data_IF_676293893587
#
_entry.id   IF_676293893587
#
_cell.length_a   1.000
_cell.length_b   1.000
_cell.length_c   1.000
_cell.angle_alpha   90.00
_cell.angle_beta   90.00
_cell.angle_gamma   90.00
#
_symmetry.space_group_name_H-M   'P 1'
#
loop_
_entity.id
_entity.type
_entity.pdbx_description
1 polymer ?
#
# COMPACT_ATOMS: atom_id res chain seq x y z
N UNK A 1 11.13 71.13 -13.95
CA UNK A 1 10.07 69.87 -14.82
C UNK A 1 10.31 68.99 -13.30
N UNK A 2 9.69 69.14 -12.20
CA UNK A 2 8.70 68.76 -11.80
C UNK A 2 8.66 67.14 -11.20
N UNK A 3 8.63 66.72 -10.11
CA UNK A 3 8.38 65.69 -9.77
C UNK A 3 7.20 64.92 -9.68
N UNK A 4 6.80 63.95 -10.04
CA UNK A 4 5.78 63.23 -8.59
C UNK A 4 5.46 61.44 -8.88
N UNK A 5 6.16 61.64 -7.69
CA UNK A 5 6.06 59.93 -6.60
C UNK A 5 5.21 60.51 -5.52
N UNK A 6 3.74 59.32 -6.14
CA UNK A 6 3.02 59.42 -4.95
C UNK A 6 3.13 57.95 -4.65
N UNK A 7 3.06 56.97 -3.49
CA UNK A 7 2.14 56.97 -2.77
C UNK A 7 3.03 56.53 -1.46
N UNK A 8 1.97 57.05 -0.17
CA UNK A 8 2.96 55.84 1.17
C UNK A 8 2.84 56.48 2.14
N UNK A 9 1.25 57.03 2.81
CA UNK A 9 1.57 57.49 4.56
C UNK A 9 -0.17 56.98 4.64
N UNK A 10 -0.59 56.21 4.89
CA UNK A 10 -0.92 56.02 6.56
C UNK A 10 -1.24 54.99 7.18
N UNK A 11 -0.81 55.70 8.83
CA UNK A 11 -0.34 54.85 9.86
C UNK A 11 -1.43 54.91 11.08
N UNK A 12 -1.72 53.75 11.95
CA UNK A 12 -2.50 53.62 13.42
C UNK A 12 -3.19 52.90 13.63
N UNK A 13 -3.34 51.71 14.27
CA UNK A 13 -3.83 51.02 15.58
C UNK A 13 -5.17 51.78 16.12
N UNK A 14 -5.49 50.48 16.91
CA UNK A 14 -6.16 50.35 18.18
C UNK A 14 -6.98 48.74 18.12
N UNK A 15 -6.32 47.98 19.05
CA UNK A 15 -6.38 47.81 20.21
C UNK A 15 -8.01 46.76 21.08
N UNK A 16 -7.77 45.24 21.42
CA UNK A 16 -8.05 44.97 22.57
C UNK A 16 -8.82 43.26 22.60
N UNK A 17 -7.16 42.55 23.34
CA UNK A 17 -7.74 42.12 24.53
C UNK A 17 -8.59 40.85 24.77
N UNK A 18 -8.08 39.55 24.54
CA UNK A 18 -8.45 38.84 26.16
C UNK A 18 -7.54 37.79 26.03
N UNK A 19 -7.51 37.14 27.53
CA UNK A 19 -6.58 36.07 27.71
C UNK A 19 -7.11 34.67 28.31
N UNK A 20 -6.92 33.83 28.72
CA UNK A 20 -6.91 32.67 29.08
C UNK A 20 -8.27 31.88 30.09
N UNK A 21 -8.39 30.65 30.44
CA UNK A 21 -9.06 30.13 30.97
C UNK A 21 -9.04 28.22 30.98
N UNK A 22 -8.42 28.10 32.07
CA UNK A 22 -8.67 26.72 31.95
C UNK A 22 -9.91 25.96 33.15
N UNK A 23 -9.73 24.85 33.34
CA UNK A 23 -10.44 23.99 34.33
C UNK A 23 -12.10 23.33 33.72
N UNK A 24 -12.69 22.28 34.17
CA UNK A 24 -11.96 21.22 35.35
C UNK A 24 -13.65 20.35 35.09
N UNK A 25 -13.60 19.22 35.40
CA UNK A 25 -14.56 17.92 35.41
C UNK A 25 -15.53 18.75 36.38
N UNK A 26 -16.75 18.05 35.78
CA UNK A 26 -17.75 17.62 36.92
C UNK A 26 -17.80 15.66 37.21
N UNK A 27 -17.37 15.23 38.53
CA UNK A 27 -18.22 14.56 39.29
C UNK A 27 -19.41 15.01 39.65
N UNK A 28 -20.77 13.88 40.07
CA UNK A 28 -21.46 13.32 40.45
C UNK A 28 -22.63 12.43 40.03
N UNK A 29 -23.07 11.35 40.66
CA UNK A 29 -22.94 10.93 42.10
C UNK A 29 -23.62 9.65 42.15
N UNK A 30 -23.47 8.77 42.82
CA UNK A 30 -24.31 7.93 43.14
C UNK A 30 -25.05 7.64 44.32
N UNK A 31 -25.91 6.89 44.03
CA UNK A 31 -27.41 6.79 44.77
C UNK A 31 -28.01 5.00 44.30
N UNK A 32 -28.22 4.69 45.00
CA UNK A 32 -28.84 3.35 45.68
C UNK A 32 -29.26 1.94 45.01
N UNK A 33 -29.15 1.13 45.19
CA UNK A 33 -29.47 -0.28 44.95
C UNK A 33 -31.01 -0.54 45.54
N UNK A 34 -31.90 -1.48 44.88
CA UNK A 34 -33.07 -2.35 45.72
C UNK A 34 -32.65 -3.64 44.97
N UNK A 35 -32.11 -4.52 45.42
CA UNK A 35 -32.61 -5.97 45.17
C UNK A 35 -33.91 -6.26 44.87
N UNK A 36 -33.86 -6.97 44.07
CA UNK A 36 -35.67 -7.74 44.19
C UNK A 36 -35.37 -9.74 43.60
N UNK A 37 -35.38 -10.58 44.46
CA UNK A 37 -35.24 -11.89 44.35
C UNK A 37 -37.08 -12.28 44.15
N UNK A 38 -37.10 -12.55 43.17
CA UNK A 38 -38.41 -13.65 43.17
C UNK A 38 -38.54 -14.94 42.13
N UNK A 39 -37.63 -15.74 43.12
CA UNK A 39 -38.81 -17.29 42.94
C UNK A 39 -40.22 -17.55 43.08
N UNK A 40 -40.55 -18.70 42.16
CA UNK A 40 -41.94 -19.49 42.41
C UNK A 40 -42.29 -19.60 41.52
N UNK A 41 -42.69 -20.44 41.03
CA UNK A 41 -43.79 -21.04 40.62
C UNK A 41 -44.77 -21.30 38.87
N UNK A 42 -44.45 -22.20 38.46
CA UNK A 42 -45.34 -23.40 37.72
C UNK A 42 -45.21 -24.45 37.48
N UNK A 43 -45.53 -25.63 38.44
CA UNK A 43 -45.76 -26.97 38.22
C UNK A 43 -46.65 -27.32 37.60
N UNK A 44 -46.90 -28.12 36.27
CA UNK A 44 -47.86 -28.58 36.05
C UNK A 44 -47.37 -30.08 34.91
N UNK A 45 -47.97 -30.63 36.14
CA UNK A 45 -48.02 -32.41 35.49
C UNK A 45 -48.53 -32.78 33.94
N UNK A 46 -47.89 -33.29 33.14
CA UNK A 46 -48.62 -34.61 32.57
C UNK A 46 -47.89 -35.86 32.63
N UNK A 47 -48.43 -37.19 32.70
CA UNK A 47 -47.53 -38.16 32.72
C UNK A 47 -47.93 -38.60 31.32
N UNK A 48 -46.69 -39.71 30.81
CA UNK A 48 -46.96 -40.56 29.57
C UNK A 48 -45.62 -41.58 29.56
N UNK A 49 -45.47 -42.89 29.93
CA UNK A 49 -44.76 -44.27 29.89
C UNK A 49 -44.37 -44.33 28.80
N UNK A 50 -42.92 -44.94 28.28
CA UNK A 50 -42.84 -46.13 27.80
C UNK A 50 -40.96 -45.94 27.49
N UNK A 51 -40.63 -47.05 28.47
CA UNK A 51 -39.29 -48.14 28.21
C UNK A 51 -37.87 -47.33 28.31
N UNK A 52 -37.58 -48.11 29.34
CA UNK A 52 -35.50 -47.95 29.15
C UNK A 52 -35.16 -48.61 28.23
N UNK A 53 -33.93 -47.86 27.65
CA UNK A 53 -33.12 -48.01 27.39
C UNK A 53 -31.96 -47.61 27.64
N UNK A 54 -31.20 -48.00 27.94
CA UNK A 54 -29.46 -47.80 28.86
C UNK A 54 -29.21 -47.55 28.26
N UNK A 55 -28.03 -46.64 28.19
CA UNK A 55 -26.17 -45.91 28.36
C UNK A 55 -25.89 -46.76 26.75
N UNK A 56 -24.58 -45.83 26.63
CA UNK A 56 -23.42 -44.99 27.15
C UNK A 56 -23.24 -43.86 26.92
N UNK A 57 -22.42 -42.98 27.76
CA UNK A 57 -21.52 -41.95 27.53
C UNK A 57 -21.33 -40.79 26.56
N UNK A 58 -21.70 -40.48 26.40
CA UNK A 58 -20.82 -39.17 25.04
C UNK A 58 -19.90 -38.68 25.57
N UNK A 59 -18.94 -38.54 25.59
CA UNK A 59 -17.67 -37.97 25.82
C UNK A 59 -17.86 -36.48 26.31
N UNK A 60 -17.43 -35.48 27.67
CA UNK A 60 -17.85 -34.46 27.90
C UNK A 60 -16.47 -34.07 27.05
N UNK A 61 -16.38 -33.38 26.06
CA UNK A 61 -15.11 -32.85 25.21
C UNK A 61 -15.69 -31.52 24.73
N UNK A 62 -14.87 -30.22 25.47
CA UNK A 62 -15.01 -28.93 25.49
C UNK A 62 -14.89 -28.21 24.26
N UNK A 63 -16.01 -27.71 24.24
CA UNK A 63 -16.18 -26.50 23.01
C UNK A 63 -15.18 -25.71 22.78
N UNK A 64 -14.23 -26.06 22.16
CA UNK A 64 -12.84 -24.75 21.65
C UNK A 64 -13.26 -23.76 21.26
N UNK A 65 -13.79 -23.12 21.94
CA UNK A 65 -14.12 -21.49 21.52
C UNK A 65 -12.83 -20.99 21.30
N UNK A 66 -12.29 -21.17 19.89
CA UNK A 66 -10.61 -20.58 19.50
C UNK A 66 -10.90 -20.81 18.12
N UNK A 67 -11.79 -20.34 17.66
CA UNK A 67 -12.05 -19.55 16.29
C UNK A 67 -11.04 -18.05 15.90
N UNK A 68 -9.84 -18.76 15.61
CA UNK A 68 -8.78 -17.56 14.81
C UNK A 68 -9.84 -16.46 13.84
N UNK A 69 -9.36 -15.33 13.79
CA UNK A 69 -10.20 -14.10 13.22
C UNK A 69 -9.35 -15.06 11.48
N UNK A 70 -8.79 -15.43 11.67
CA UNK A 70 -8.00 -16.35 9.71
C UNK A 70 -8.89 -16.89 9.32
N UNK A 71 -9.76 -17.92 10.04
CA UNK A 71 -10.75 -18.96 9.31
C UNK A 71 -12.14 -18.45 9.04
N UNK A 72 -12.76 -17.10 9.00
CA UNK A 72 -13.50 -16.20 8.90
C UNK A 72 -13.23 -15.93 7.20
N UNK A 73 -14.95 -16.66 5.98
CA UNK A 73 -14.60 -16.24 4.94
C UNK A 73 -14.18 -15.21 4.28
N UNK A 74 -13.33 -14.83 3.62
CA UNK A 74 -12.68 -13.31 3.35
C UNK A 74 -14.18 -12.41 2.19
N UNK A 75 -15.08 -13.22 1.85
CA UNK A 75 -15.85 -12.62 1.61
C UNK A 75 -17.07 -12.31 2.61
N UNK A 76 -17.02 -12.02 3.73
CA UNK A 76 -17.63 -12.17 4.87
C UNK A 76 -16.99 -10.29 5.27
N UNK A 77 -15.67 -10.27 5.48
CA UNK A 77 -15.10 -9.15 6.07
C UNK A 77 -14.97 -8.19 4.84
N UNK A 78 -15.01 -8.90 3.74
CA UNK A 78 -14.56 -8.04 2.41
C UNK A 78 -15.71 -7.98 1.54
N UNK A 79 -15.61 -7.22 0.17
CA UNK A 79 -16.76 -7.79 -0.73
C UNK A 79 -16.15 -8.26 -2.03
N UNK A 80 -16.68 -9.72 -2.42
CA UNK A 80 -16.35 -10.16 -3.13
C UNK A 80 -17.47 -10.21 -4.58
N UNK A 81 -16.90 -10.07 -5.63
CA UNK A 81 -17.25 -9.72 -7.04
C UNK A 81 -16.75 -10.32 -8.15
N UNK A 82 -17.36 -11.41 -8.72
CA UNK A 82 -16.97 -11.99 -9.67
C UNK A 82 -15.69 -11.98 -10.35
N UNK A 83 -14.68 -12.84 -9.18
CA UNK A 83 -13.45 -12.51 -9.23
C UNK A 83 -13.21 -11.53 -8.68
N UNK A 84 -13.40 -10.66 -8.62
CA UNK A 84 -12.71 -9.29 -7.36
C UNK A 84 -13.39 -9.57 -6.23
N UNK A 85 -12.00 -9.10 -5.20
CA UNK A 85 -11.99 -9.08 -3.64
C UNK A 85 -11.85 -7.37 -3.59
N UNK A 86 -12.91 -6.91 -2.44
CA UNK A 86 -12.71 -5.65 -2.41
C UNK A 86 -12.22 -5.67 -0.81
N UNK A 87 -11.52 -5.70 -0.16
CA UNK A 87 -10.72 -5.19 1.46
C UNK A 87 -10.32 -3.73 1.97
N UNK A 88 -11.10 -2.84 1.32
CA UNK A 88 -10.69 -1.42 1.59
C UNK A 88 -11.65 -1.09 3.32
N UNK A 89 -10.24 -0.77 3.77
CA UNK A 89 -10.99 0.08 5.37
C UNK A 89 -11.47 -1.08 6.33
N UNK A 90 -10.90 -2.52 6.27
CA UNK A 90 -11.77 -3.29 6.56
C UNK A 90 -12.08 -3.15 8.43
N UNK A 91 -12.73 -3.56 9.35
CA UNK A 91 -12.75 -3.62 10.73
C UNK A 91 -13.34 -5.07 11.38
N UNK A 92 -12.53 -5.40 12.01
CA UNK A 92 -11.15 -5.20 12.93
C UNK A 92 -9.83 -4.86 11.11
N UNK A 93 -9.07 -4.28 12.27
CA UNK A 93 -7.61 -3.90 11.21
C UNK A 93 -7.25 -5.08 10.62
N UNK A 94 -7.11 -5.40 9.19
CA UNK A 94 -6.50 -6.42 8.71
C UNK A 94 -5.26 -6.34 8.82
N UNK A 95 -4.51 -6.90 9.79
CA UNK A 95 -2.82 -6.96 9.74
C UNK A 95 -2.41 -7.93 8.30
N UNK A 96 -2.97 -9.32 7.77
CA UNK A 96 -2.48 -9.97 7.02
C UNK A 96 -3.44 -10.47 5.81
N UNK A 97 -2.85 -10.95 5.03
CA UNK A 97 -3.89 -10.89 3.28
C UNK A 97 -4.82 -12.06 4.30
N UNK A 98 -6.00 -11.65 3.61
CA UNK A 98 -7.05 -12.73 4.01
C UNK A 98 -6.71 -14.29 3.44
N UNK A 99 -7.36 -15.18 3.38
CA UNK A 99 -7.31 -16.73 2.57
C UNK A 99 -8.74 -16.23 1.19
N UNK A 100 -7.83 -15.73 -0.23
CA UNK A 100 -8.57 -15.75 -0.99
C UNK A 100 -9.41 -16.82 -2.01
N UNK A 101 -10.82 -16.51 -2.88
CA UNK A 101 -10.88 -17.39 -3.39
C UNK A 101 -9.72 -18.12 -4.71
N UNK A 102 -9.71 -19.29 -4.93
CA UNK A 102 -8.89 -19.60 -6.15
C UNK A 102 -9.12 -18.47 -7.37
N UNK A 103 -10.37 -18.61 -7.74
CA UNK A 103 -10.69 -17.77 -9.01
C UNK A 103 -10.33 -16.33 -9.02
N UNK A 104 -10.06 -15.70 -7.75
CA UNK A 104 -9.47 -14.31 -7.74
C UNK A 104 -8.62 -13.74 -8.68
N UNK A 105 -9.06 -12.93 -9.54
CA UNK A 105 -7.93 -12.27 -10.61
C UNK A 105 -7.98 -11.22 -9.94
N UNK A 106 -8.76 -9.82 -9.08
CA UNK A 106 -8.31 -8.81 -8.88
C UNK A 106 -8.52 -8.57 -6.94
N UNK A 107 -7.35 -8.14 -6.36
CA UNK A 107 -7.77 -8.00 -5.03
C UNK A 107 -7.33 -6.71 -4.76
N UNK A 108 -8.05 -5.63 -4.33
CA UNK A 108 -8.07 -4.52 -3.75
C UNK A 108 -7.91 -4.60 -2.50
N UNK A 109 -7.02 -4.63 -1.42
CA UNK A 109 -6.84 -4.47 0.06
C UNK A 109 -6.10 -3.07 0.65
N UNK A 110 -6.56 -1.62 0.24
CA UNK A 110 -6.12 -1.08 0.29
C UNK A 110 -6.41 -0.22 1.94
N UNK A 111 -5.53 0.61 2.49
CA UNK A 111 -5.82 1.35 3.70
C UNK A 111 -6.06 0.51 5.15
N UNK A 112 -5.45 -0.59 5.17
CA UNK A 112 -5.48 -1.86 6.17
C UNK A 112 -4.26 -1.50 6.63
N UNK A 113 -3.77 -2.36 7.57
CA UNK A 113 -2.59 -2.90 8.27
C UNK A 113 -1.79 -3.76 7.89
N UNK A 114 -1.86 -3.96 6.75
CA UNK A 114 -0.83 -5.04 6.35
C UNK A 114 0.36 -4.82 6.62
N UNK A 115 1.24 -5.95 7.52
CA UNK A 115 2.87 -5.52 7.69
C UNK A 115 3.69 -6.49 6.83
N UNK A 116 3.50 -7.48 6.77
CA UNK A 116 4.46 -8.45 6.01
C UNK A 116 3.53 -8.91 4.93
N UNK A 117 4.41 -9.86 3.67
CA UNK A 117 3.66 -10.73 2.79
C UNK A 117 4.60 -12.25 2.70
N UNK A 118 3.65 -13.09 2.56
CA UNK A 118 4.48 -14.27 3.10
C UNK A 118 4.60 -15.40 1.37
N UNK A 119 5.48 -15.96 1.43
CA UNK A 119 5.12 -16.62 0.31
C UNK A 119 3.77 -17.87 -0.01
N UNK A 120 3.31 -18.17 1.32
CA UNK A 120 2.02 -18.42 1.30
C UNK A 120 0.76 -18.07 1.11
N UNK A 121 0.81 -16.23 1.04
CA UNK A 121 -0.56 -16.00 1.09
C UNK A 121 -1.15 -16.13 -0.68
N UNK A 122 -0.28 -15.98 -1.65
CA UNK A 122 -0.78 -15.72 -2.95
C UNK A 122 -0.44 -17.20 -3.59
N UNK A 123 0.37 -18.39 -3.04
CA UNK A 123 0.58 -19.20 -3.80
C UNK A 123 -0.33 -20.12 -4.29
N UNK A 124 -1.43 -19.96 -4.11
CA UNK A 124 -2.41 -21.10 -5.17
C UNK A 124 -3.53 -20.11 -5.67
N UNK A 125 -2.90 -18.93 -5.64
CA UNK A 125 -4.13 -17.74 -6.83
C UNK A 125 -3.45 -17.40 -7.90
N UNK A 126 -2.94 -18.36 -8.93
CA UNK A 126 -2.14 -18.34 -10.10
C UNK A 126 -3.35 -17.16 -11.21
N UNK A 127 -4.42 -16.86 -10.50
CA UNK A 127 -5.15 -16.26 -11.58
C UNK A 127 -5.51 -14.85 -11.47
N UNK A 128 -4.92 -14.14 -10.60
CA UNK A 128 -4.43 -13.22 -10.21
C UNK A 128 -3.58 -12.19 -11.36
N UNK A 129 -4.43 -11.05 -11.72
CA UNK A 129 -4.08 -10.29 -12.84
C UNK A 129 -3.59 -8.64 -12.00
N UNK A 130 -4.27 -8.24 -10.95
CA UNK A 130 -3.57 -6.97 -10.26
C UNK A 130 -4.07 -7.22 -8.42
N UNK A 131 -3.03 -6.78 -7.89
CA UNK A 131 -2.75 -6.16 -6.91
C UNK A 131 -2.88 -4.89 -6.42
N UNK A 132 -3.54 -4.90 -5.55
CA UNK A 132 -3.90 -3.18 -5.08
C UNK A 132 -3.69 -3.09 -3.32
N UNK A 133 -2.21 -3.33 -2.63
CA UNK A 133 -2.12 -3.44 -1.35
C UNK A 133 -1.83 -1.28 -0.75
N UNK A 134 -2.19 -0.64 -1.76
CA UNK A 134 -1.52 1.20 -1.50
C UNK A 134 -2.33 1.48 0.21
N UNK A 135 -1.44 2.13 0.30
CA UNK A 135 -1.40 2.71 2.17
C UNK A 135 -1.84 1.07 3.08
N UNK A 136 -0.65 0.66 2.99
CA UNK A 136 -0.68 -0.75 4.36
C UNK A 136 0.51 0.04 5.29
N UNK A 137 0.93 -0.81 6.03
CA UNK A 137 2.47 -0.69 6.45
C UNK A 137 3.58 -1.88 6.23
N UNK A 138 3.20 -2.47 4.99
CA UNK A 138 3.87 -3.37 4.56
C UNK A 138 5.43 -3.16 4.51
N UNK A 139 6.20 -3.63 5.78
CA UNK A 139 7.37 -3.56 5.87
C UNK A 139 8.58 -4.98 5.32
N UNK A 140 7.95 -5.96 5.17
CA UNK A 140 8.38 -7.14 4.86
C UNK A 140 7.70 -7.96 3.77
N UNK A 141 8.70 -8.25 2.79
CA UNK A 141 8.08 -9.14 1.39
C UNK A 141 8.85 -10.39 1.53
N UNK A 142 8.57 -11.21 1.58
CA UNK A 142 9.09 -12.93 1.27
C UNK A 142 9.67 -12.91 -0.32
N UNK A 143 11.17 -13.45 -0.17
CA UNK A 143 11.73 -13.68 -1.49
C UNK A 143 10.78 -14.58 -2.06
N UNK A 144 10.06 -14.41 -3.22
CA UNK A 144 9.24 -15.49 -4.21
C UNK A 144 7.49 -15.42 -3.94
N UNK A 145 7.46 -14.33 -3.15
CA UNK A 145 6.02 -13.99 -2.54
C UNK A 145 4.79 -14.30 -3.61
N UNK A 146 6.03 -13.05 -4.92
CA UNK A 146 4.77 -13.11 -6.20
C UNK A 146 4.98 -13.92 -7.15
N UNK A 147 6.32 -14.97 -7.03
CA UNK A 147 7.16 -15.99 -8.33
C UNK A 147 6.24 -16.32 -8.87
N UNK A 148 5.04 -17.38 -8.33
CA UNK A 148 4.13 -17.69 -9.04
C UNK A 148 2.82 -17.43 -9.73
N UNK A 149 2.34 -16.08 -9.55
CA UNK A 149 1.79 -15.31 -10.26
C UNK A 149 1.78 -14.83 -11.57
N UNK A 150 1.97 -15.62 -12.71
CA UNK A 150 2.29 -15.65 -13.90
C UNK A 150 1.63 -14.68 -15.03
N UNK A 151 0.16 -14.42 -14.29
CA UNK A 151 -0.62 -13.64 -14.63
C UNK A 151 -0.71 -12.36 -14.02
N UNK A 152 0.35 -11.91 -13.23
CA UNK A 152 -0.05 -10.65 -12.53
C UNK A 152 0.66 -9.54 -13.58
N UNK A 153 -0.15 -8.31 -13.74
CA UNK A 153 0.17 -7.90 -14.80
C UNK A 153 0.29 -6.06 -13.90
N UNK A 154 -0.58 -6.14 -13.09
CA UNK A 154 -0.28 -4.67 -12.40
C UNK A 154 -0.47 -4.88 -10.76
N UNK A 155 0.73 -4.25 -10.09
CA UNK A 155 1.29 -4.43 -8.42
C UNK A 155 1.11 -3.02 -8.27
N UNK A 156 0.10 -2.88 -7.17
CA UNK A 156 0.98 -1.28 -6.37
C UNK A 156 1.30 -1.79 -5.07
N UNK A 157 2.57 -1.70 -4.50
CA UNK A 157 2.44 -1.21 -3.30
C UNK A 157 2.99 0.17 -3.03
N UNK A 158 2.33 0.94 -3.34
CA UNK A 158 2.75 2.51 -2.46
C UNK A 158 1.83 2.80 -1.31
N UNK A 159 2.19 3.94 -0.80
CA UNK A 159 1.84 4.13 0.36
C UNK A 159 2.32 3.15 1.51
N UNK A 160 3.50 2.87 1.29
CA UNK A 160 3.97 1.28 2.46
C UNK A 160 5.33 1.82 2.96
N UNK A 161 6.11 0.73 4.02
CA UNK A 161 7.30 1.25 4.82
C UNK A 161 8.34 -0.05 3.88
N UNK A 162 8.50 0.11 2.42
CA UNK A 162 9.47 -0.77 1.72
C UNK A 162 10.82 -0.34 1.89
N UNK A 163 11.91 -1.51 2.54
CA UNK A 163 13.28 -0.66 2.09
C UNK A 163 13.98 -1.67 1.24
N UNK A 164 13.39 -3.12 0.99
CA UNK A 164 14.27 -3.47 -0.44
C UNK A 164 12.75 -3.91 -1.10
N UNK A 165 12.97 -4.36 -2.18
CA UNK A 165 12.26 -4.87 -3.48
C UNK A 165 12.50 -6.36 -3.20
N UNK A 166 10.88 -7.31 -3.64
CA UNK A 166 11.20 -8.21 -3.78
C UNK A 166 11.52 -8.76 -5.31
N UNK A 167 11.37 -10.07 -5.60
CA UNK A 167 11.42 -10.43 -6.98
C UNK A 167 10.01 -10.32 -7.43
N UNK A 168 10.01 -9.39 -8.58
CA UNK A 168 8.92 -9.20 -9.51
C UNK A 168 8.38 -10.22 -10.80
N UNK A 169 7.12 -10.31 -10.59
CA UNK A 169 6.56 -11.22 -12.18
C UNK A 169 6.80 -10.80 -13.08
N UNK A 170 7.27 -11.35 -14.32
CA UNK A 170 7.72 -11.22 -15.35
C UNK A 170 6.88 -10.45 -16.54
N UNK A 171 5.75 -10.51 -16.10
CA UNK A 171 4.55 -10.06 -17.20
C UNK A 171 3.67 -8.57 -16.43
N UNK A 172 4.27 -8.30 -15.34
CA UNK A 172 3.64 -6.89 -15.22
C UNK A 172 4.22 -5.81 -15.93
N UNK A 173 3.09 -5.34 -16.20
CA UNK A 173 2.70 -3.91 -17.44
C UNK A 173 3.06 -2.51 -16.49
N UNK A 174 2.21 -2.62 -15.41
CA UNK A 174 2.46 -1.58 -14.11
C UNK A 174 2.90 -1.89 -12.88
N UNK A 175 4.15 -1.39 -12.17
CA UNK A 175 4.63 -1.41 -11.00
C UNK A 175 4.62 -0.21 -10.06
N UNK A 176 4.14 -0.07 -9.33
CA UNK A 176 4.14 1.00 -8.18
C UNK A 176 4.23 0.72 -7.11
N UNK A 177 5.19 1.72 -6.72
CA UNK A 177 5.88 1.37 -4.80
C UNK A 177 6.60 3.00 -4.88
N UNK A 178 5.70 4.26 -4.93
CA UNK A 178 5.54 5.28 -4.61
C UNK A 178 5.85 5.42 -2.92
N UNK A 179 5.98 6.45 -2.18
CA UNK A 179 5.68 6.68 -0.96
C UNK A 179 6.16 4.98 0.23
N UNK A 180 7.56 5.01 -0.06
CA UNK A 180 8.01 4.04 0.21
C UNK A 180 9.57 4.20 0.92
N UNK A 181 10.14 3.64 1.29
CA UNK A 181 11.54 3.79 2.52
C UNK A 181 12.65 3.45 1.14
N UNK A 182 12.16 2.68 0.01
CA UNK A 182 13.48 2.23 -0.97
C UNK A 182 14.76 3.38 -1.27
N UNK A 183 15.44 2.44 -0.85
CA UNK A 183 17.58 2.75 -0.97
C UNK A 183 18.16 2.02 -2.11
N UNK A 184 18.84 2.63 -2.85
CA UNK A 184 19.19 2.12 -3.94
C UNK A 184 19.90 0.81 -3.45
N UNK A 185 20.39 0.68 -2.29
CA UNK A 185 20.97 -1.03 -2.11
C UNK A 185 19.74 -1.64 -1.86
N UNK A 186 18.60 -1.24 -1.65
CA UNK A 186 17.17 -1.62 -1.36
C UNK A 186 16.64 -2.82 -2.67
N UNK A 187 17.18 -1.90 -3.96
CA UNK A 187 16.69 -2.08 -5.12
C UNK A 187 17.77 -3.12 -6.22
N UNK A 188 17.98 -4.20 -6.28
CA UNK A 188 18.84 -4.99 -7.00
C UNK A 188 19.38 -4.35 -8.88
N UNK A 189 19.93 -4.52 -9.19
CA UNK A 189 20.39 -3.32 -10.02
C UNK A 189 19.60 -4.25 -11.28
N UNK A 190 19.60 -5.46 -11.69
CA UNK A 190 18.93 -6.15 -12.09
C UNK A 190 17.49 -6.57 -11.62
N UNK A 191 16.41 -5.64 -10.73
CA UNK A 191 15.17 -6.18 -10.26
C UNK A 191 14.18 -5.87 -11.48
N UNK A 192 14.49 -5.05 -12.30
CA UNK A 192 13.19 -4.91 -13.52
C UNK A 192 14.32 -5.37 -15.07
N UNK A 193 15.38 -5.66 -15.32
CA UNK A 193 15.64 -6.48 -16.61
C UNK A 193 15.06 -7.32 -17.05
N UNK A 194 14.62 -7.96 -16.34
CA UNK A 194 13.41 -9.24 -17.09
C UNK A 194 12.16 -8.45 -17.41
N UNK A 195 11.33 -7.42 -16.82
CA UNK A 195 10.27 -6.96 -17.07
C UNK A 195 10.29 -6.49 -18.32
N UNK A 196 10.28 -7.11 -19.40
CA UNK A 196 10.10 -6.74 -20.83
C UNK A 196 8.46 -6.16 -21.22
N UNK A 197 7.53 -6.45 -20.41
CA UNK A 197 6.84 -5.71 -20.59
C UNK A 197 6.04 -4.62 -20.06
N UNK A 198 7.20 -3.72 -19.08
CA UNK A 198 6.59 -3.01 -18.08
C UNK A 198 6.74 -2.01 -18.82
N UNK A 199 5.38 -1.00 -18.79
CA UNK A 199 5.45 -0.05 -19.44
C UNK A 199 4.97 1.33 -17.96
N UNK A 200 4.81 0.80 -16.97
CA UNK A 200 4.76 1.80 -15.98
C UNK A 200 5.24 1.95 -14.57
N UNK A 201 6.14 2.44 -14.85
CA UNK A 201 7.32 2.63 -12.99
C UNK A 201 7.20 3.59 -12.48
N UNK A 202 6.46 3.36 -11.33
CA UNK A 202 6.55 4.45 -10.14
C UNK A 202 7.48 4.15 -9.21
N UNK A 203 8.12 5.19 -8.79
CA UNK A 203 9.50 4.98 -7.96
C UNK A 203 9.86 6.18 -6.73
N UNK A 204 8.35 6.93 -7.06
CA UNK A 204 8.66 8.62 -6.48
C UNK A 204 8.33 8.64 -5.24
N UNK A 205 9.41 9.48 -4.00
CA UNK A 205 8.46 9.59 -2.99
C UNK A 205 9.54 8.69 -1.77
N UNK A 206 10.88 8.47 -2.38
CA UNK A 206 11.98 7.38 -1.90
C UNK A 206 12.97 7.75 -1.33
N UNK A 207 13.89 7.04 -0.91
CA UNK A 207 15.21 7.39 -0.64
C UNK A 207 16.34 7.01 -2.02
N UNK A 208 15.86 6.44 -3.02
CA UNK A 208 17.01 5.90 -3.83
C UNK A 208 18.00 6.95 -4.45
N UNK A 209 19.13 7.12 -4.36
CA UNK A 209 20.67 7.65 -4.48
C UNK A 209 21.33 7.74 -6.12
N UNK A 210 20.35 6.53 -6.58
CA UNK A 210 21.02 6.62 -8.15
C UNK A 210 19.84 5.79 -8.77
N UNK A 211 19.65 5.51 -10.38
CA UNK A 211 18.31 5.43 -11.52
C UNK A 211 18.96 4.08 -11.29
N UNK A 212 17.88 3.21 -11.20
CA UNK A 212 17.98 1.72 -11.55
C UNK A 212 17.72 1.75 -13.06
N UNK A 213 18.41 0.01 -13.11
CA UNK A 213 18.31 -0.38 -14.77
C UNK A 213 17.07 -0.64 -15.55
N UNK A 214 16.40 0.34 -16.30
CA UNK A 214 15.11 0.69 -16.78
C UNK A 214 14.88 -0.33 -17.90
N UNK A 215 14.30 -0.52 -18.04
CA UNK A 215 13.74 -1.58 -19.25
C UNK A 215 13.36 -0.76 -20.47
N UNK A 216 13.73 -1.63 -21.61
CA UNK A 216 13.09 -0.79 -22.81
C UNK A 216 12.03 -0.63 -23.16
N UNK A 217 10.52 -1.14 -22.52
CA UNK A 217 9.78 -1.11 -22.79
C UNK A 217 8.82 -0.21 -22.13
N UNK A 218 9.60 0.54 -21.13
CA UNK A 218 8.75 1.67 -19.94
C UNK A 218 8.69 2.93 -20.90
N UNK A 219 7.52 3.55 -20.54
CA UNK A 219 6.87 4.50 -21.07
C UNK A 219 6.93 5.18 -20.47
N UNK A 220 6.33 5.27 -19.00
CA UNK A 220 6.25 6.61 -17.62
C UNK A 220 7.12 5.76 -16.75
N UNK A 221 7.89 6.86 -16.60
CA UNK A 221 8.99 6.26 -15.09
C UNK A 221 8.65 7.85 -14.28
N UNK A 222 8.52 7.41 -12.66
CA UNK A 222 8.18 8.55 -11.60
C UNK A 222 9.54 8.24 -10.51
N UNK A 223 10.37 9.55 -10.51
CA UNK A 223 11.43 8.99 -9.62
C UNK A 223 11.44 10.57 -8.78
N UNK A 224 10.53 11.14 -9.44
CA UNK A 224 10.36 12.60 -8.27
C UNK A 224 10.69 12.42 -6.89
N UNK A 225 10.87 13.47 -5.94
CA UNK A 225 11.31 13.51 -4.65
C UNK A 225 12.27 11.92 -4.26
N UNK A 226 13.15 12.06 -4.69
CA UNK A 226 14.01 10.67 -4.49
C UNK A 226 15.60 11.86 -3.74
N UNK A 227 16.59 11.03 -3.34
CA UNK A 227 17.96 11.35 -3.09
C UNK A 227 18.67 11.60 -4.65
N UNK A 228 18.78 11.23 -5.70
CA UNK A 228 19.13 10.93 -6.88
C UNK A 228 20.57 11.61 -6.98
N UNK A 229 21.50 11.88 -7.33
CA UNK A 229 22.61 12.82 -7.38
C UNK A 229 23.41 12.55 -8.64
N UNK A 230 23.04 11.26 -9.61
CA UNK A 230 23.91 11.30 -10.52
C UNK A 230 22.77 10.41 -11.85
N UNK A 231 23.30 10.65 -12.74
CA UNK A 231 22.42 9.89 -13.56
C UNK A 231 24.16 9.25 -14.91
N UNK A 232 23.60 7.99 -15.03
CA UNK A 232 24.37 7.20 -16.15
C UNK A 232 24.23 7.52 -17.36
N UNK A 233 25.57 7.57 -18.18
CA UNK A 233 25.39 7.49 -19.57
C UNK A 233 24.42 6.51 -20.07
N UNK A 234 24.91 5.43 -20.06
CA UNK A 234 24.38 4.65 -20.73
C UNK A 234 22.47 3.73 -19.42
N UNK A 235 22.35 4.57 -18.50
CA UNK A 235 20.44 4.71 -17.85
C UNK A 235 19.74 4.96 -18.86
N UNK A 236 19.62 5.90 -20.16
CA UNK A 236 18.40 5.97 -20.80
C UNK A 236 19.22 5.50 -22.14
N UNK A 237 20.33 5.71 -22.49
CA UNK A 237 20.90 5.41 -24.08
C UNK A 237 21.74 4.25 -23.99
N UNK A 238 22.05 3.74 -25.20
CA UNK A 238 23.35 2.87 -25.32
C UNK A 238 24.34 3.72 -25.70
N UNK A 239 25.39 4.00 -24.74
CA UNK A 239 26.41 5.04 -25.13
C UNK A 239 27.47 4.35 -26.16
N UNK A 240 27.11 3.02 -26.88
CA UNK A 240 27.78 2.48 -28.18
C UNK A 240 27.26 2.17 -28.70
N UNK A 241 25.94 2.98 -29.34
CA UNK A 241 25.28 3.22 -30.59
C UNK A 241 24.69 4.58 -30.56
N UNK A 242 25.71 5.32 -31.02
CA UNK A 242 25.11 7.07 -31.46
C UNK A 242 23.70 7.35 -32.30
N UNK A 243 23.39 6.09 -32.81
CA UNK A 243 22.27 5.97 -33.44
C UNK A 243 20.45 5.69 -33.00
N UNK A 244 21.20 5.21 -31.36
CA UNK A 244 20.03 4.57 -30.56
C UNK A 244 19.46 5.90 -30.40
N UNK A 245 17.66 5.57 -30.97
CA UNK A 245 16.93 5.84 -30.24
C UNK A 245 15.79 5.15 -28.98
N UNK A 246 15.34 6.08 -28.01
CA UNK A 246 14.50 5.16 -27.09
C UNK A 246 12.84 5.74 -26.89
N UNK A 247 12.11 6.17 -28.28
CA UNK A 247 11.27 6.70 -28.62
C UNK A 247 9.58 6.04 -27.39
N UNK A 248 10.06 5.34 -27.15
CA UNK A 248 9.34 4.18 -25.97
C UNK A 248 9.01 5.42 -24.47
N UNK A 249 9.84 6.19 -24.21
CA UNK A 249 10.10 7.05 -22.99
C UNK A 249 9.32 7.96 -23.19
N UNK A 250 8.31 8.25 -22.66
CA UNK A 250 7.36 9.60 -23.27
C UNK A 250 7.22 10.24 -21.87
N UNK A 251 7.31 9.60 -20.70
CA UNK A 251 7.60 10.72 -19.57
C UNK A 251 8.54 10.30 -18.53
N UNK A 252 9.32 10.82 -18.07
CA UNK A 252 10.53 10.27 -16.66
C UNK A 252 10.51 11.71 -15.78
N UNK A 253 10.19 11.77 -14.92
CA UNK A 253 10.38 12.74 -13.44
C UNK A 253 11.13 12.41 -12.51
N UNK A 254 11.96 13.38 -12.56
CA UNK A 254 13.05 13.44 -11.63
C UNK A 254 13.40 15.11 -10.98
N UNK A 255 11.76 15.45 -10.52
CA UNK A 255 11.96 17.06 -9.90
C UNK A 255 11.84 16.33 -8.65
N UNK A 256 12.66 17.19 -7.62
CA UNK A 256 12.82 17.02 -6.49
C UNK A 256 13.71 15.81 -5.71
N UNK A 257 14.66 15.55 -6.85
CA UNK A 257 16.14 14.94 -6.82
C UNK A 257 16.91 16.17 -6.47
N UNK A 258 17.85 16.21 -5.92
CA UNK A 258 19.66 16.89 -5.83
C UNK A 258 20.16 16.96 -7.60
N UNK A 259 20.25 16.27 -7.85
CA UNK A 259 20.68 15.96 -9.70
C UNK A 259 20.01 16.80 -10.47
N UNK A 260 21.41 17.81 -11.04
CA UNK A 260 21.27 18.78 -11.99
C UNK A 260 20.78 18.49 -13.13
N UNK A 261 20.37 18.23 -13.99
CA UNK A 261 20.13 17.51 -15.31
C UNK A 261 21.00 18.02 -16.51
N UNK A 262 21.04 19.40 -16.12
CA UNK A 262 22.21 20.23 -17.41
C UNK A 262 23.90 19.37 -17.84
N UNK A 263 24.01 18.77 -16.10
CA UNK A 263 25.58 18.46 -16.26
C UNK A 263 25.33 16.91 -16.98
N UNK A 264 24.32 16.50 -17.22
CA UNK A 264 24.08 14.96 -17.86
C UNK A 264 23.38 15.16 -18.93
N UNK A 265 23.42 16.20 -20.07
CA UNK A 265 23.06 16.67 -21.18
C UNK A 265 22.95 15.29 -22.37
N UNK A 266 24.24 14.49 -22.29
CA UNK A 266 24.43 13.74 -23.30
C UNK A 266 23.45 12.21 -23.04
N UNK A 267 23.07 12.10 -21.77
CA UNK A 267 22.48 10.82 -21.04
C UNK A 267 20.86 10.79 -21.38
N UNK A 268 20.54 11.94 -22.44
CA UNK A 268 19.48 11.91 -22.68
C UNK A 268 19.36 12.04 -24.30
N UNK A 269 20.24 12.29 -24.94
CA UNK A 269 19.90 12.57 -26.42
C UNK A 269 19.75 11.57 -27.26
N UNK A 270 19.05 10.22 -26.73
CA UNK A 270 18.04 9.51 -27.27
C UNK A 270 16.62 9.47 -27.30
N UNK A 271 16.16 10.41 -26.32
CA UNK A 271 14.91 10.38 -26.26
C UNK A 271 14.46 11.58 -26.88
N UNK A 272 13.01 11.41 -27.03
CA UNK A 272 12.14 12.02 -27.77
C UNK A 272 11.68 13.25 -26.96
N UNK A 273 11.69 13.45 -25.46
CA UNK A 273 11.45 14.59 -24.62
C UNK A 273 12.42 14.40 -23.07
N UNK A 274 12.44 15.59 -23.28
CA UNK A 274 13.54 15.93 -21.81
C UNK A 274 12.68 15.44 -20.74
N UNK A 275 13.21 14.87 -19.35
CA UNK A 275 12.75 14.78 -18.15
C UNK A 275 12.67 15.98 -17.37
N UNK A 276 11.35 15.78 -16.80
CA UNK A 276 11.18 17.05 -15.91
C UNK A 276 11.91 16.96 -14.80
N UNK A 277 12.36 18.05 -14.56
CA UNK A 277 13.39 18.01 -12.97
C UNK A 277 14.21 19.46 -13.18
N UNK A 278 15.49 19.83 -12.16
CA UNK A 278 16.13 20.69 -11.66
C UNK A 278 16.97 20.53 -13.30
N UNK A 279 17.45 22.14 -13.92
CA UNK A 279 18.41 21.81 -15.30
C UNK A 279 19.57 23.14 -14.58
N UNK A 280 19.16 23.91 -13.65
CA UNK A 280 20.05 24.75 -12.79
C UNK A 280 19.91 24.90 -11.00
#
# INVERSE_FOLDING_TARGET
MKTLLLTGVLMLWLTTASVGGNQQEPQLLQGPGLGHDLSGYLTGRLKSRRARQTLPSADDSPLTEGGDASDLPTCLLCVCLTGSVYCEEVSPDMTTVPTLPKETAYLYARFNKINKITTKDFADILTLKRIDLTGNIISEIEDGAFSKLTLLEELSLAENRLVKLPMLPTKLSAFNANHNLLKTKGVKANTFKKLTKLVNLFLADNQLEAIPQIPESVRILHLQNNNITEVNKDTFCRSNDTYYLRPSLNEVRLDGNPVVLSTFADTFTCMKVLPIGRYR
#
